data_IF_742008021601
#
_entry.id   IF_742008021601
#
_cell.length_a   1.000
_cell.length_b   1.000
_cell.length_c   1.000
_cell.angle_alpha   90.00
_cell.angle_beta   90.00
_cell.angle_gamma   90.00
#
_symmetry.space_group_name_H-M   'P 1'
#
loop_
_entity.id
_entity.type
_entity.pdbx_description
1 polymer ?
#
# COMPACT_ATOMS: atom_id res chain seq x y z
N UNK A 1 -3.46 12.24 16.39
CA UNK A 1 -3.59 12.41 14.99
C UNK A 1 -4.74 11.69 14.04
N UNK A 2 -5.59 12.23 13.19
CA UNK A 2 -6.64 11.65 12.85
C UNK A 2 -6.32 11.46 11.34
N UNK A 3 -6.86 10.59 10.47
CA UNK A 3 -6.86 10.61 8.87
C UNK A 3 -8.48 10.35 8.52
N UNK A 4 -8.47 10.72 7.40
CA UNK A 4 -10.05 10.70 6.98
C UNK A 4 -10.04 9.21 6.10
N UNK A 5 -11.25 8.36 6.17
CA UNK A 5 -11.24 6.66 5.89
C UNK A 5 -11.68 6.94 4.37
N UNK A 6 -11.30 6.20 3.09
CA UNK A 6 -11.89 6.41 2.04
C UNK A 6 -13.38 5.72 1.69
N UNK A 7 -13.99 7.15 1.21
CA UNK A 7 -14.92 6.47 1.39
C UNK A 7 -16.08 6.40 -0.49
N UNK A 8 -14.42 6.42 -1.02
CA UNK A 8 -15.07 6.29 -2.84
C UNK A 8 -13.78 5.44 -2.90
N UNK A 9 -15.15 4.71 -4.22
CA UNK A 9 -14.47 3.15 -4.97
C UNK A 9 -13.17 3.12 -5.55
N UNK A 10 -12.94 4.36 -6.13
CA UNK A 10 -11.99 3.68 -7.12
C UNK A 10 -10.93 5.33 -6.90
N UNK A 11 -9.90 4.72 -6.29
CA UNK A 11 -8.40 5.23 -6.06
C UNK A 11 -7.33 4.94 -6.96
N UNK A 12 -7.90 4.05 -8.19
CA UNK A 12 -6.94 3.66 -8.80
C UNK A 12 -6.22 4.77 -9.79
N UNK A 13 -4.88 4.13 -9.79
CA UNK A 13 -4.23 5.04 -11.17
C UNK A 13 -3.80 6.30 -9.83
N UNK A 14 -4.19 6.83 -8.83
CA UNK A 14 -3.20 7.64 -8.06
C UNK A 14 -2.10 7.36 -7.56
N UNK A 15 -1.32 8.25 -7.35
CA UNK A 15 -0.12 8.06 -6.09
C UNK A 15 -0.51 8.48 -4.90
N UNK A 16 -0.19 7.16 -4.11
CA UNK A 16 0.03 6.87 -2.69
C UNK A 16 1.20 7.18 -2.19
N UNK A 17 1.17 7.54 -1.05
CA UNK A 17 2.01 7.98 0.27
C UNK A 17 1.64 6.58 0.58
N UNK A 18 3.29 6.21 1.41
CA UNK A 18 3.49 5.46 2.06
C UNK A 18 4.60 6.21 3.38
N UNK A 19 4.20 5.41 4.55
CA UNK A 19 5.38 5.73 5.86
C UNK A 19 5.72 4.52 6.86
N UNK A 20 6.68 4.79 7.12
CA UNK A 20 7.09 3.55 8.28
C UNK A 20 8.63 3.92 8.27
N UNK A 21 8.62 2.73 9.28
CA UNK A 21 10.00 2.76 10.21
C UNK A 21 10.63 1.42 9.80
N UNK A 22 10.51 0.63 8.81
CA UNK A 22 10.45 -0.44 8.04
C UNK A 22 11.94 0.10 7.26
N UNK A 23 12.50 -1.82 6.54
CA UNK A 23 14.41 -1.50 6.90
C UNK A 23 14.08 -0.76 4.97
N UNK A 24 14.99 -0.20 4.78
CA UNK A 24 14.99 0.94 3.87
C UNK A 24 15.35 0.08 2.60
N UNK A 25 16.18 -1.19 3.00
CA UNK A 25 16.44 -1.65 1.79
C UNK A 25 16.67 -3.57 2.49
N UNK A 26 16.02 -3.97 1.30
CA UNK A 26 16.28 -5.81 1.11
C UNK A 26 17.31 -6.09 1.27
N UNK A 27 18.69 -6.12 0.61
CA UNK A 27 19.93 -6.18 0.77
C UNK A 27 20.56 -5.20 2.06
N UNK A 28 21.18 -5.78 2.48
CA UNK A 28 21.67 -5.21 4.12
C UNK A 28 21.14 -4.06 4.96
N UNK A 29 19.92 -4.78 5.67
CA UNK A 29 18.65 -4.30 5.81
C UNK A 29 19.24 -3.51 7.38
N UNK A 30 18.62 -2.19 7.19
CA UNK A 30 18.74 -1.00 7.83
C UNK A 30 17.33 -0.46 8.58
N UNK A 31 17.53 -0.16 9.54
CA UNK A 31 16.28 0.44 10.58
C UNK A 31 16.23 1.53 10.81
N UNK A 32 15.72 2.55 9.77
CA UNK A 32 16.08 4.20 10.62
C UNK A 32 15.36 4.46 11.55
N UNK A 33 16.10 5.34 12.11
CA UNK A 33 15.66 5.78 13.76
C UNK A 33 14.67 7.47 13.01
N UNK A 34 14.45 7.79 12.02
CA UNK A 34 13.36 8.75 11.79
C UNK A 34 12.27 7.64 11.04
N UNK A 35 11.39 8.32 10.61
CA UNK A 35 9.66 7.77 9.45
C UNK A 35 10.23 8.22 8.23
N UNK A 36 10.25 7.38 7.52
CA UNK A 36 10.48 7.16 6.19
C UNK A 36 8.72 7.88 5.36
N UNK A 37 9.37 8.00 4.26
CA UNK A 37 8.21 7.97 3.86
C UNK A 37 8.38 8.01 1.96
N UNK A 38 7.75 7.18 1.18
CA UNK A 38 8.02 6.64 -0.19
C UNK A 38 6.40 7.29 -1.01
N UNK A 39 6.38 7.59 -2.59
CA UNK A 39 5.32 7.59 -3.38
C UNK A 39 5.18 6.41 -4.45
N UNK A 40 4.01 5.39 -4.45
CA UNK A 40 3.85 4.49 -5.34
C UNK A 40 2.55 4.75 -5.97
N UNK A 41 2.61 3.94 -7.16
CA UNK A 41 1.28 4.31 -8.00
C UNK A 41 0.05 3.17 -6.99
N UNK A 42 -1.45 3.43 -7.03
CA UNK A 42 -2.55 2.16 -6.86
C UNK A 42 -2.67 1.44 -8.13
N UNK A 43 -2.11 0.30 -8.75
CA UNK A 43 -2.81 -0.28 -9.35
C UNK A 43 -4.17 -0.50 -9.82
N UNK A 44 -4.61 -0.78 -10.99
CA UNK A 44 -5.83 -1.01 -11.19
C UNK A 44 -6.23 -2.97 -10.81
N UNK A 45 -7.25 -3.02 -10.15
CA UNK A 45 -7.32 -4.98 -10.58
C UNK A 45 -6.89 -5.53 -11.61
N UNK A 46 -6.71 -4.64 -12.75
CA UNK A 46 -6.57 -5.25 -14.06
C UNK A 46 -5.14 -5.36 -14.12
N UNK A 47 -4.12 -4.42 -13.75
CA UNK A 47 -2.81 -4.56 -13.74
C UNK A 47 -2.39 -5.12 -12.72
N UNK A 48 -3.12 -5.60 -11.30
CA UNK A 48 -2.48 -6.38 -10.52
C UNK A 48 -2.68 -8.14 -10.76
N UNK A 49 -4.11 -8.14 -11.34
CA UNK A 49 -4.28 -9.37 -11.75
C UNK A 49 -3.61 -9.94 -12.83
N UNK A 50 -2.82 -8.71 -13.41
CA UNK A 50 -1.96 -9.64 -14.90
C UNK A 50 -0.66 -9.70 -14.29
N UNK A 51 -0.23 -9.09 -13.07
CA UNK A 51 1.04 -9.78 -12.33
C UNK A 51 0.91 -11.28 -11.97
N UNK A 52 2.12 -12.16 -12.60
CA UNK A 52 1.93 -13.54 -11.80
C UNK A 52 2.66 -13.66 -10.85
N UNK A 53 1.66 -13.57 -9.95
CA UNK A 53 1.43 -12.74 -8.17
C UNK A 53 2.06 -14.68 -7.76
N UNK A 54 2.89 -15.24 -7.01
CA UNK A 54 2.60 -16.38 -6.94
C UNK A 54 1.67 -17.39 -6.07
N UNK A 55 0.60 -16.76 -5.79
CA UNK A 55 -0.52 -16.85 -5.22
C UNK A 55 -1.59 -16.88 -5.35
N UNK A 56 -2.01 -16.37 -6.65
CA UNK A 56 -3.53 -16.38 -7.47
C UNK A 56 -3.99 -15.44 -6.45
N UNK A 57 -3.77 -14.53 -6.34
CA UNK A 57 -4.29 -13.64 -5.31
C UNK A 57 -5.44 -12.14 -5.89
N UNK A 58 -6.21 -12.59 -6.49
CA UNK A 58 -7.59 -11.51 -7.02
C UNK A 58 -8.17 -11.36 -5.73
N UNK A 59 -8.49 -10.51 -4.97
CA UNK A 59 -9.02 -10.60 -3.73
C UNK A 59 -9.82 -9.15 -3.63
N UNK A 60 -11.27 -8.84 -3.87
CA UNK A 60 -11.72 -7.31 -3.37
C UNK A 60 -11.08 -6.54 -1.67
N UNK A 61 -10.60 -7.81 -1.05
CA UNK A 61 -9.89 -7.20 0.15
C UNK A 61 -8.41 -6.68 -0.33
N UNK A 62 -7.92 -6.82 -1.46
CA UNK A 62 -6.70 -6.54 -1.84
C UNK A 62 -6.38 -5.30 -2.50
N UNK A 63 -5.49 -4.44 -2.44
CA UNK A 63 -4.92 -3.45 -3.07
C UNK A 63 -3.29 -3.87 -3.35
N UNK A 64 -2.37 -3.26 -4.44
CA UNK A 64 -1.43 -3.79 -5.25
C UNK A 64 -1.23 -2.51 -5.63
N UNK A 65 -0.08 -1.45 -4.87
CA UNK A 65 0.82 -0.87 -5.14
C UNK A 65 2.23 -0.71 -5.26
N UNK A 66 2.51 0.13 -6.25
CA UNK A 66 3.71 0.11 -5.98
C UNK A 66 4.27 1.10 -7.58
N UNK A 67 6.42 0.91 -8.17
CA UNK A 67 6.32 1.76 -9.45
C UNK A 67 6.32 0.61 -10.56
N UNK A 68 6.49 0.48 -11.37
CA UNK A 68 6.04 -0.10 -12.33
C UNK A 68 7.48 -0.78 -12.61
N UNK A 69 8.66 0.11 -13.05
CA UNK A 69 10.21 -0.14 -12.68
C UNK A 69 10.88 -0.92 -11.21
N UNK A 70 10.21 -1.18 -10.28
CA UNK A 70 10.48 -1.24 -9.36
C UNK A 70 11.14 -0.37 -8.23
N UNK A 71 11.90 -0.35 -7.33
CA UNK A 71 12.97 0.15 -6.27
C UNK A 71 12.69 1.09 -5.96
N UNK A 72 10.78 1.11 -5.36
CA UNK A 72 10.26 1.93 -3.96
C UNK A 72 9.30 1.21 -3.60
N UNK A 73 9.06 0.60 -2.38
CA UNK A 73 7.69 -0.07 -2.05
C UNK A 73 8.11 -0.16 -0.61
N UNK A 74 6.89 -0.10 0.56
CA UNK A 74 7.60 -1.06 1.55
C UNK A 74 8.00 -1.97 1.81
N UNK A 75 8.62 -2.22 2.74
CA UNK A 75 9.25 -3.54 3.70
C UNK A 75 9.06 -3.79 4.63
N UNK A 76 9.94 -4.87 4.85
CA UNK A 76 9.84 -5.36 6.82
C UNK A 76 9.69 -4.44 7.76
N UNK A 77 9.17 -4.86 8.38
CA UNK A 77 8.75 -3.65 9.84
C UNK A 77 7.44 -2.44 9.49
N UNK A 78 7.41 -2.65 8.23
CA UNK A 78 6.19 -1.58 8.22
C UNK A 78 4.48 -1.82 7.87
N UNK A 79 4.85 -2.96 8.09
CA UNK A 79 3.27 -3.83 8.54
C UNK A 79 2.39 -3.29 9.28
N UNK A 80 1.10 -2.96 8.54
CA UNK A 80 0.36 -2.48 9.30
C UNK A 80 0.61 -0.94 9.18
N UNK A 81 1.40 -0.17 8.41
CA UNK A 81 1.48 1.00 7.91
C UNK A 81 0.46 1.52 6.73
N UNK A 82 0.27 2.84 7.01
CA UNK A 82 -1.06 3.30 5.81
C UNK A 82 -0.27 3.49 4.82
N UNK A 83 -1.38 3.58 3.97
CA UNK A 83 -1.14 4.32 2.15
C UNK A 83 -2.15 4.98 2.26
N UNK A 84 -1.66 6.37 1.91
CA UNK A 84 -3.02 7.78 1.92
C UNK A 84 -2.20 7.89 0.94
N UNK A 85 -3.59 8.72 0.38
CA UNK A 85 -3.63 9.74 -1.05
C UNK A 85 -3.95 11.03 -0.54
N UNK A 86 -3.78 11.55 -0.73
CA UNK A 86 -3.96 13.40 -1.04
C UNK A 86 -5.46 13.51 -1.75
N UNK A 87 -6.46 13.70 -1.09
CA UNK A 87 -7.75 14.13 -1.81
C UNK A 87 -8.08 15.30 -1.12
N UNK A 88 -8.54 16.58 -1.80
CA UNK A 88 -9.20 17.91 -1.46
C UNK A 88 -8.93 18.20 -0.04
N UNK A 89 -6.89 17.64 -0.20
CA UNK A 89 -6.08 18.67 0.97
C UNK A 89 -6.04 18.07 2.05
N UNK A 90 -6.82 16.82 2.42
CA UNK A 90 -6.72 15.97 3.30
C UNK A 90 -6.33 14.79 2.85
N UNK A 91 -5.26 13.97 4.08
CA UNK A 91 -4.88 12.35 4.26
C UNK A 91 -6.46 11.45 3.97
N UNK A 92 -6.34 10.36 3.20
CA UNK A 92 -7.41 9.49 2.97
C UNK A 92 -6.66 8.40 3.04
N UNK A 93 -6.98 7.41 3.89
CA UNK A 93 -6.55 6.50 3.99
C UNK A 93 -6.83 5.46 3.27
N UNK A 94 -6.35 4.81 2.32
CA UNK A 94 -7.03 3.69 1.27
C UNK A 94 -6.40 2.36 1.15
N UNK A 95 -5.32 2.13 2.02
CA UNK A 95 -4.44 1.10 2.32
C UNK A 95 -3.47 0.90 3.48
N UNK A 96 -3.99 -0.40 3.35
CA UNK A 96 -3.00 -0.87 5.14
C UNK A 96 -1.75 -1.96 4.64
N UNK A 97 -0.49 -1.75 4.69
CA UNK A 97 0.82 -2.41 4.55
C UNK A 97 0.05 -4.06 4.71
N UNK A 98 0.32 -4.89 4.28
CA UNK A 98 -0.06 -5.87 4.46
C UNK A 98 1.34 -6.86 3.93
N UNK A 99 1.77 -8.02 2.81
CA UNK A 99 2.84 -8.38 2.21
C UNK A 99 3.40 -7.51 1.26
N UNK A 100 4.33 -8.47 0.42
CA UNK A 100 5.03 -8.48 -0.55
C UNK A 100 5.72 -9.40 -0.72
N UNK A 101 6.56 -9.62 -2.27
CA UNK A 101 7.51 -10.41 -2.76
C UNK A 101 8.75 -9.87 -2.95
N UNK A 102 9.56 -9.91 -1.59
CA UNK A 102 10.95 -8.83 -1.54
C UNK A 102 10.20 -7.36 -1.49
N UNK A 103 11.07 -6.37 -1.15
CA UNK A 103 10.55 -4.65 -1.49
C UNK A 103 10.82 -4.49 -2.47
N UNK A 104 10.28 -3.88 -3.35
CA UNK A 104 10.67 -2.85 -4.74
C UNK A 104 11.22 -4.22 -5.63
N UNK A 105 10.77 -5.38 -5.81
CA UNK A 105 11.14 -5.79 -6.97
C UNK A 105 10.62 -5.44 -8.03
N UNK A 106 11.19 -4.84 -9.14
CA UNK A 106 10.59 -5.38 -10.62
C UNK A 106 9.35 -6.28 -10.74
N UNK A 107 8.25 -6.27 -10.96
CA UNK A 107 7.05 -7.08 -10.81
C UNK A 107 6.50 -7.64 -10.19
N UNK A 108 6.82 -7.35 -8.65
CA UNK A 108 6.04 -7.65 -7.40
C UNK A 108 5.86 -6.49 -6.68
N UNK A 109 4.54 -5.60 -7.08
CA UNK A 109 3.81 -4.98 -6.22
C UNK A 109 3.98 -5.12 -4.55
N UNK A 110 3.83 -4.16 -4.02
CA UNK A 110 3.25 -4.00 -2.42
C UNK A 110 2.14 -5.00 -2.54
N UNK A 111 1.74 -5.38 -1.43
CA UNK A 111 0.28 -5.72 -1.46
C UNK A 111 -0.25 -5.02 0.01
N UNK A 112 -1.68 -4.63 0.03
CA UNK A 112 -2.23 -3.65 0.89
C UNK A 112 -3.90 -4.40 1.05
N UNK A 113 -3.68 -4.21 2.46
CA UNK A 113 -5.67 -4.40 2.47
C UNK A 113 -6.56 -3.03 1.88
N UNK A 114 -7.44 -3.62 1.46
CA UNK A 114 -8.44 -2.63 0.76
C UNK A 114 -9.02 -1.90 2.37
N UNK A 115 -8.50 -0.67 2.80
CA UNK A 115 -9.60 -0.31 3.49
C UNK A 115 -11.62 0.31 3.13
N UNK A 116 -11.20 0.63 1.62
CA UNK A 116 -12.60 0.62 1.29
C UNK A 116 -13.93 -0.75 1.78
N UNK A 117 -13.08 -1.86 1.05
CA UNK A 117 -13.52 -2.58 1.27
C UNK A 117 -14.11 -3.19 2.86
N UNK A 118 -13.57 -2.81 3.52
CA UNK A 118 -13.62 -2.90 5.11
C UNK A 118 -14.26 -2.01 5.89
N UNK A 119 -14.81 -0.67 5.10
CA UNK A 119 -15.72 0.72 5.74
C UNK A 119 -16.93 0.15 6.72
N UNK A 120 -17.19 -0.49 6.19
CA UNK A 120 -18.40 -1.30 7.01
C UNK A 120 -18.34 -1.54 8.68
N UNK A 121 -17.53 -2.43 8.39
CA UNK A 121 -17.07 -3.56 9.65
C UNK A 121 -16.21 -2.04 10.95
N UNK A 122 -15.43 -1.17 9.94
CA UNK A 122 -14.67 0.00 10.92
C UNK A 122 -15.60 1.15 11.25
N UNK A 123 -16.93 1.22 10.17
CA UNK A 123 -17.74 2.25 10.81
C UNK A 123 -18.77 1.60 11.97
N UNK A 124 -19.10 0.08 11.96
CA UNK A 124 -19.47 -0.68 13.13
C UNK A 124 -18.76 0.02 14.62
N UNK A 125 -17.45 -0.34 14.34
CA UNK A 125 -16.42 -0.78 15.34
C UNK A 125 -15.45 0.63 16.02
N UNK A 126 -15.82 1.21 15.42
CA UNK A 126 -14.82 3.23 16.07
C UNK A 126 -15.68 4.00 16.28
#
# INVERSE_FOLDING_TARGET
MYVCVAVERNLTNRVGEIVGFGETTEDNPTMPCTLQRAYIQIFTNRECNELELPSNIPSPRILCAGVIGGGVDSCLGDSGGPLQVVDNGMFVLTGIVSFGFGCGKVGYPGIYTNVYYFLDWIKENT
#
